data_IF_351818665032
#
_entry.id   IF_351818665032
#
_cell.length_a   1.000
_cell.length_b   1.000
_cell.length_c   1.000
_cell.angle_alpha   90.00
_cell.angle_beta   90.00
_cell.angle_gamma   90.00
#
_symmetry.space_group_name_H-M   'P 1'
#
loop_
_entity.id
_entity.type
_entity.pdbx_description
1 polymer ?
#
# COMPACT_ATOMS: atom_id res chain seq x y z
N UNK A 1 -15.12 0.39 -31.77
CA UNK A 1 -16.03 -0.15 -30.92
C UNK A 1 -14.79 0.29 -29.90
N UNK A 2 -13.95 -0.36 -29.42
CA UNK A 2 -12.98 -0.40 -28.11
C UNK A 2 -12.46 1.50 -27.94
N UNK A 3 -12.63 2.40 -29.27
CA UNK A 3 -12.16 3.49 -28.62
C UNK A 3 -13.18 4.12 -27.81
N UNK A 4 -14.42 3.98 -27.81
CA UNK A 4 -15.71 4.64 -27.03
C UNK A 4 -15.36 4.23 -25.74
N UNK A 5 -15.44 2.96 -25.43
CA UNK A 5 -14.96 2.07 -24.07
C UNK A 5 -13.66 2.85 -23.57
N UNK A 6 -12.67 2.90 -24.29
CA UNK A 6 -11.16 3.20 -23.54
C UNK A 6 -11.24 5.19 -23.14
N UNK A 7 -12.07 5.92 -24.09
CA UNK A 7 -12.54 6.98 -23.41
C UNK A 7 -13.19 7.04 -22.37
N UNK A 8 -14.44 6.04 -22.43
CA UNK A 8 -15.01 6.27 -21.25
C UNK A 8 -14.07 5.74 -19.77
N UNK A 9 -13.33 5.11 -19.95
CA UNK A 9 -12.37 4.17 -18.67
C UNK A 9 -11.46 5.38 -18.39
N UNK A 10 -10.59 5.83 -19.67
CA UNK A 10 -9.54 6.94 -19.17
C UNK A 10 -10.64 8.35 -18.41
N UNK A 11 -11.47 8.69 -19.25
CA UNK A 11 -12.37 9.53 -18.52
C UNK A 11 -13.18 9.42 -16.77
N UNK A 12 -13.12 8.36 -16.56
CA UNK A 12 -13.53 7.88 -15.53
C UNK A 12 -12.23 7.61 -14.20
N UNK A 13 -11.33 6.74 -14.52
CA UNK A 13 -10.40 6.90 -14.15
C UNK A 13 -9.18 7.09 -14.25
N UNK A 14 -8.15 8.16 -15.11
CA UNK A 14 -7.22 8.59 -15.11
C UNK A 14 -6.76 9.38 -13.95
N UNK A 15 -7.21 9.83 -12.59
CA UNK A 15 -7.14 10.55 -11.52
C UNK A 15 -6.90 9.41 -10.06
N UNK A 16 -7.05 7.47 -10.95
CA UNK A 16 -7.15 6.73 -9.89
C UNK A 16 -5.76 6.81 -9.18
N UNK A 17 -4.82 7.00 -10.10
CA UNK A 17 -3.64 6.49 -9.81
C UNK A 17 -2.53 7.94 -8.97
N UNK A 18 -3.79 9.05 -8.82
CA UNK A 18 -3.31 10.08 -8.08
C UNK A 18 -4.30 9.57 -6.22
N UNK A 19 -4.85 9.21 -6.31
CA UNK A 19 -5.62 8.99 -5.01
C UNK A 19 -4.53 7.79 -4.15
N UNK A 20 -3.96 8.67 -3.58
CA UNK A 20 -2.97 8.23 -2.10
C UNK A 20 -3.29 6.87 -1.73
N UNK A 21 -4.91 7.07 -1.10
CA UNK A 21 -5.85 5.86 -0.60
C UNK A 21 -5.34 4.78 -1.42
N UNK A 22 -5.93 4.64 -2.90
CA UNK A 22 -5.99 3.66 -3.45
C UNK A 22 -4.57 3.18 -4.06
N UNK A 23 -3.47 4.08 -4.30
CA UNK A 23 -2.29 3.65 -4.56
C UNK A 23 -1.63 2.89 -3.43
N UNK A 24 -1.67 3.50 -2.19
CA UNK A 24 -1.46 2.83 -0.72
C UNK A 24 -2.15 1.58 -0.65
N UNK A 25 -3.49 1.27 -1.12
CA UNK A 25 -4.41 -0.30 -0.52
C UNK A 25 -3.57 -1.26 -1.76
N UNK A 26 -3.59 -0.71 -3.29
CA UNK A 26 -2.34 -1.49 -4.07
C UNK A 26 -1.54 -1.75 -3.82
N UNK A 27 -0.38 -1.02 -3.51
CA UNK A 27 0.87 -1.49 -2.98
C UNK A 27 0.71 -2.18 -2.09
N UNK A 28 -0.19 -2.22 -0.71
CA UNK A 28 0.14 -3.12 0.07
C UNK A 28 -0.22 -4.22 0.02
N UNK A 29 -1.42 -4.91 -1.25
CA UNK A 29 -1.65 -5.78 -1.53
C UNK A 29 -0.80 -6.98 -2.42
N UNK A 30 -0.40 -7.72 -2.11
CA UNK A 30 0.67 -8.80 -2.52
C UNK A 30 0.87 -9.38 -3.45
N UNK A 31 -0.34 -9.06 -4.53
CA UNK A 31 -1.18 -9.43 -5.83
C UNK A 31 -0.44 -8.70 -6.69
N UNK A 32 -0.71 -6.95 -6.17
CA UNK A 32 -0.49 -5.80 -6.61
C UNK A 32 0.66 -4.88 -6.86
N UNK A 33 1.63 -5.23 -5.65
CA UNK A 33 2.81 -4.54 -5.65
C UNK A 33 3.52 -4.49 -6.52
N UNK A 34 3.63 -4.93 -7.73
CA UNK A 34 4.44 -5.03 -8.72
C UNK A 34 3.38 -4.25 -10.13
N UNK A 35 2.04 -3.90 -9.92
CA UNK A 35 1.49 -3.36 -10.69
C UNK A 35 2.24 -2.26 -11.28
N UNK A 36 2.67 -2.25 -12.32
CA UNK A 36 3.23 -0.90 -13.11
C UNK A 36 2.21 0.13 -12.84
N UNK A 37 2.19 0.41 -12.29
CA UNK A 37 1.70 2.08 -11.90
C UNK A 37 1.88 2.46 -13.52
N UNK A 38 0.91 3.09 -14.17
CA UNK A 38 1.45 3.80 -15.86
C UNK A 38 2.47 4.83 -15.66
N UNK A 39 2.81 5.07 -14.59
CA UNK A 39 4.63 5.90 -14.86
C UNK A 39 5.06 4.98 -13.72
N UNK A 40 6.29 4.88 -13.48
CA UNK A 40 7.13 3.77 -12.89
C UNK A 40 6.91 5.02 -11.35
N UNK A 41 6.96 6.51 -11.72
CA UNK A 41 7.63 7.54 -10.92
C UNK A 41 6.13 7.63 -9.46
N UNK A 42 4.69 7.07 -10.21
CA UNK A 42 3.64 7.70 -8.97
C UNK A 42 3.90 6.22 -7.79
N UNK A 43 4.78 4.93 -8.53
CA UNK A 43 4.98 3.82 -7.36
C UNK A 43 5.63 4.43 -6.35
N UNK A 44 6.77 4.86 -6.43
CA UNK A 44 8.22 5.48 -6.00
C UNK A 44 7.68 6.75 -5.25
N UNK A 45 6.77 7.44 -5.22
CA UNK A 45 5.96 8.33 -5.03
C UNK A 45 5.21 8.06 -3.42
N UNK A 46 4.26 7.20 -3.71
CA UNK A 46 3.32 7.12 -3.09
C UNK A 46 4.28 5.84 -1.76
N UNK A 47 5.44 4.95 -2.45
CA UNK A 47 6.32 4.46 -1.77
C UNK A 47 6.57 5.63 -0.46
N UNK A 48 7.33 6.77 -0.95
CA UNK A 48 7.59 7.81 -0.40
C UNK A 48 6.85 8.62 0.65
N UNK A 49 5.53 8.22 0.34
CA UNK A 49 4.19 8.99 1.32
C UNK A 49 3.98 8.26 1.91
N UNK A 50 4.36 6.55 1.65
CA UNK A 50 4.04 5.82 2.97
C UNK A 50 5.41 5.58 4.47
N UNK A 51 6.29 5.85 3.81
CA UNK A 51 7.33 6.04 4.04
C UNK A 51 7.39 7.47 4.90
N UNK A 52 7.15 8.36 5.29
CA UNK A 52 6.67 9.58 5.54
C UNK A 52 5.54 9.43 6.17
N UNK A 53 4.23 8.88 6.00
CA UNK A 53 3.38 8.90 7.16
C UNK A 53 3.85 8.19 8.45
N UNK A 54 4.62 6.63 8.50
CA UNK A 54 5.11 6.45 9.84
C UNK A 54 5.88 7.47 10.46
N UNK A 55 6.46 8.56 9.98
CA UNK A 55 6.93 9.93 11.07
C UNK A 55 5.96 10.58 11.84
N UNK A 56 4.76 11.18 10.93
CA UNK A 56 3.98 12.15 11.44
C UNK A 56 2.73 11.59 12.65
N UNK A 57 2.17 10.29 12.95
CA UNK A 57 1.21 10.23 13.83
C UNK A 57 2.28 9.89 15.22
N UNK A 58 3.62 9.73 15.04
CA UNK A 58 4.32 9.64 16.28
C UNK A 58 5.00 10.49 16.84
N UNK A 59 5.34 11.99 16.16
CA UNK A 59 5.77 13.20 16.47
C UNK A 59 5.29 13.76 17.51
N UNK A 60 3.90 13.36 18.05
CA UNK A 60 2.99 13.99 19.40
C UNK A 60 3.61 13.49 20.63
N UNK A 61 3.85 12.53 20.83
CA UNK A 61 4.71 11.30 22.00
C UNK A 61 6.33 11.29 23.06
N UNK A 62 7.12 10.86 21.43
CA UNK A 62 8.60 10.72 22.09
C UNK A 62 9.73 10.73 20.99
N UNK A 63 10.27 12.01 21.79
CA UNK A 63 11.62 12.31 20.69
C UNK A 63 12.92 11.14 21.12
N UNK A 64 12.66 9.86 20.58
CA UNK A 64 13.76 8.97 20.37
C UNK A 64 13.43 7.96 19.34
N UNK A 65 14.66 7.48 18.77
CA UNK A 65 14.27 6.26 17.84
C UNK A 65 14.87 6.52 16.56
N UNK A 66 15.98 6.79 16.32
CA UNK A 66 16.62 7.21 14.58
C UNK A 66 16.44 5.39 14.38
N UNK A 67 16.03 4.52 15.06
CA UNK A 67 16.12 3.01 14.60
C UNK A 67 14.47 2.73 14.11
N UNK A 68 13.54 3.80 14.35
CA UNK A 68 11.94 3.15 13.87
C UNK A 68 11.74 3.57 12.53
N UNK A 69 11.88 4.15 11.78
CA UNK A 69 12.13 4.45 10.44
C UNK A 69 12.61 3.68 9.70
N UNK A 70 14.08 3.30 10.41
CA UNK A 70 14.74 2.37 9.35
C UNK A 70 13.88 1.35 9.26
N UNK A 71 13.80 0.75 10.77
CA UNK A 71 13.33 -0.69 10.57
C UNK A 71 11.52 -0.86 9.80
N UNK A 72 11.39 0.26 9.69
CA UNK A 72 9.55 0.07 8.61
C UNK A 72 10.54 0.22 6.89
N UNK A 73 11.40 0.86 6.95
CA UNK A 73 12.30 0.99 5.34
C UNK A 73 12.58 -0.39 5.15
N UNK A 74 13.37 -1.42 5.98
CA UNK A 74 13.78 -2.29 5.64
C UNK A 74 12.61 -3.76 5.63
N UNK A 75 11.82 -3.48 6.18
CA UNK A 75 10.39 -4.63 6.19
C UNK A 75 9.91 -4.09 4.90
N UNK A 76 9.46 -2.96 4.20
CA UNK A 76 8.69 -2.78 3.08
C UNK A 76 10.08 -3.24 1.64
N UNK A 77 11.44 -2.94 2.11
CA UNK A 77 12.34 -3.17 0.94
C UNK A 77 12.27 -5.44 0.86
N UNK A 78 12.37 -5.40 2.14
CA UNK A 78 11.78 -6.81 2.24
C UNK A 78 10.47 -7.67 1.47
N UNK A 79 9.59 -6.88 1.43
CA UNK A 79 8.01 -7.13 1.03
C UNK A 79 8.47 -6.83 -0.39
N UNK A 80 8.74 -5.88 -0.87
CA UNK A 80 8.89 -5.40 -2.28
C UNK A 80 9.56 -6.83 -2.86
N UNK A 81 10.62 -7.29 -2.09
CA UNK A 81 11.73 -8.42 -3.36
C UNK A 81 10.79 -9.97 -2.45
N UNK A 82 9.65 -10.09 -2.05
CA UNK A 82 8.78 -11.22 -2.01
C UNK A 82 8.36 -11.77 -3.13
N UNK A 83 8.22 -12.85 -3.73
CA UNK A 83 7.62 -12.77 -5.47
C UNK A 83 6.23 -12.81 -4.85
N UNK A 84 5.51 -12.44 -5.96
CA UNK A 84 4.28 -12.36 -6.08
C UNK A 84 3.19 -13.27 -6.20
N UNK A 85 1.93 -13.46 -5.22
CA UNK A 85 1.13 -14.65 -5.14
C UNK A 85 0.28 -14.86 -6.29
N UNK A 86 -0.31 -15.47 -6.53
CA UNK A 86 -1.15 -15.57 -7.38
C UNK A 86 -2.40 -15.05 -7.13
N UNK A 87 -3.21 -14.60 -7.99
CA UNK A 87 -4.10 -13.64 -8.73
C UNK A 87 -5.50 -14.09 -7.62
N UNK A 88 -5.41 -15.69 -7.56
CA UNK A 88 -6.88 -16.76 -7.02
C UNK A 88 -6.31 -16.49 -5.43
N UNK A 89 -5.59 -16.07 -4.90
CA UNK A 89 -5.25 -16.14 -3.55
C UNK A 89 -5.26 -15.14 -2.49
N UNK A 90 -5.65 -15.09 -1.50
CA UNK A 90 -6.57 -14.31 -0.62
C UNK A 90 -5.58 -13.55 0.11
N UNK A 91 -5.23 -12.44 -0.25
CA UNK A 91 -4.19 -11.14 0.44
C UNK A 91 -4.44 -10.83 1.68
N UNK A 92 -5.26 -11.09 2.32
CA UNK A 92 -5.28 -11.17 3.91
C UNK A 92 -5.04 -12.08 4.39
N UNK A 93 -5.24 -13.36 4.00
CA UNK A 93 -4.34 -14.72 4.83
C UNK A 93 -3.07 -14.53 4.99
N UNK A 94 -2.30 -14.15 3.22
CA UNK A 94 -0.69 -14.30 3.03
C UNK A 94 -0.15 -13.04 4.28
N UNK A 95 -1.15 -11.92 4.26
CA UNK A 95 -0.84 -11.22 5.67
C UNK A 95 -0.59 -11.62 6.38
N UNK A 96 -1.83 -12.14 7.36
CA UNK A 96 -1.94 -13.16 8.79
C UNK A 96 -0.89 -14.17 9.19
N UNK A 97 -0.22 -14.51 8.22
CA UNK A 97 0.84 -15.62 7.94
C UNK A 97 1.95 -14.83 8.08
N UNK A 98 2.42 -13.80 7.78
CA UNK A 98 3.33 -12.79 7.50
C UNK A 98 3.84 -11.76 8.77
N UNK A 99 2.43 -11.62 9.41
CA UNK A 99 2.55 -10.81 10.76
C UNK A 99 3.86 -10.39 11.41
N UNK A 100 4.28 -11.68 11.68
CA UNK A 100 5.73 -11.46 12.70
C UNK A 100 6.75 -11.19 11.37
N UNK A 101 6.92 -11.30 10.13
CA UNK A 101 7.88 -11.29 9.36
C UNK A 101 7.81 -9.47 8.94
N UNK A 102 6.85 -8.99 9.14
CA UNK A 102 6.34 -7.48 8.90
C UNK A 102 5.33 -7.05 9.61
N UNK A 103 5.40 -6.54 11.25
CA UNK A 103 4.97 -6.07 12.28
C UNK A 103 4.26 -5.00 11.64
N UNK A 104 5.09 -4.04 10.89
CA UNK A 104 4.81 -2.43 10.61
C UNK A 104 3.72 -2.54 9.81
N UNK A 105 4.09 -3.30 8.55
CA UNK A 105 3.40 -3.06 7.32
C UNK A 105 1.93 -3.71 7.98
N UNK A 106 2.09 -4.74 8.23
CA UNK A 106 0.69 -5.54 9.17
C UNK A 106 -0.55 -4.59 9.76
N UNK A 107 0.65 -3.98 10.92
CA UNK A 107 -0.47 -2.68 11.27
C UNK A 107 -1.08 -1.47 10.11
N UNK A 108 -0.34 -1.44 9.56
CA UNK A 108 -0.64 -0.40 8.30
C UNK A 108 -2.01 -1.13 7.79
N UNK A 109 -1.65 -2.36 6.62
CA UNK A 109 -3.08 -3.45 6.21
C UNK A 109 -3.88 -3.29 6.92
N UNK A 110 -3.89 -3.78 8.58
CA UNK A 110 -5.11 -3.72 9.31
C UNK A 110 -5.51 -1.94 9.39
N UNK A 111 -5.20 -1.39 9.37
CA UNK A 111 -5.58 -0.30 9.19
C UNK A 111 -6.00 0.31 7.69
N UNK A 112 -5.73 -0.09 6.68
CA UNK A 112 -5.85 0.74 5.40
C UNK A 112 -6.96 -1.03 4.53
N UNK A 113 -6.85 -1.94 4.83
CA UNK A 113 -7.26 -3.01 4.32
C UNK A 113 -8.87 -3.62 5.03
N UNK A 114 -8.64 -3.90 6.48
CA UNK A 114 -9.79 -4.16 7.41
C UNK A 114 -10.29 -2.62 7.48
N UNK A 115 -11.06 -2.11 6.66
CA UNK A 115 -11.70 -1.02 6.87
C UNK A 115 -13.50 -1.48 7.40
N UNK A 116 -13.03 -1.30 8.48
CA UNK A 116 -14.52 -1.49 9.70
C UNK A 116 -14.56 0.44 9.76
N UNK A 117 -15.39 0.35 8.52
CA UNK A 117 -16.34 1.34 8.32
C UNK A 117 -16.96 1.48 7.11
N UNK A 118 -18.09 0.07 7.62
CA UNK A 118 -19.10 -0.41 7.21
C UNK A 118 -20.51 -0.38 8.00
N UNK A 119 -19.82 0.25 9.38
CA UNK A 119 -20.54 0.47 10.65
C UNK A 119 -20.57 1.53 11.03
N UNK A 120 -21.13 2.88 10.49
CA UNK A 120 -22.16 3.37 11.17
C UNK A 120 -22.92 4.21 9.97
N UNK A 121 -24.49 3.97 10.09
CA UNK A 121 -25.51 4.54 9.62
C UNK A 121 -25.46 6.08 9.36
#
# INVERSE_FOLDING_TARGET
MTDTLMKQLSARFKDVENNILITDATLLDPRFKRLEFSEQNKADAAYRSLKQKDSDEEVARTKATGNSTAAGIVELDKYKQEPLIKRSEDSLIWWYQRQDLYPRLYKIVKKRLYCSNLCSM
#
